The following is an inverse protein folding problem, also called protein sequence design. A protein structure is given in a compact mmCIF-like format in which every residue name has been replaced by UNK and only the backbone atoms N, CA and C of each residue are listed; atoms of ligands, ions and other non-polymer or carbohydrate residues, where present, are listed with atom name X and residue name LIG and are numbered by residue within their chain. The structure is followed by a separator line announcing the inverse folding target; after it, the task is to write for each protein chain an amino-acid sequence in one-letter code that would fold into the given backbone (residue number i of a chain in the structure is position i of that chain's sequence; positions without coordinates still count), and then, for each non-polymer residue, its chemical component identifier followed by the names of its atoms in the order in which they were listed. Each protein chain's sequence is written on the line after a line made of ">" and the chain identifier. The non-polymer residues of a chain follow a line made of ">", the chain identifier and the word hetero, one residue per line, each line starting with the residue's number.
data_IF_392491187483
#
_entry.id   IF_392491187483
#
_cell.length_a   1.000
_cell.length_b   1.000
_cell.length_c   1.000
_cell.angle_alpha   90.00
_cell.angle_beta   90.00
_cell.angle_gamma   90.00
#
_symmetry.space_group_name_H-M   'P 1'
#
loop_
_entity.id
_entity.type
_entity.pdbx_description
1 polymer ?
#
# COMPACT_ATOMS: atom_id res chain seq x y z
N UNK A 1 -2.62 -0.24 -20.15
CA UNK A 1 -1.44 -0.42 -18.77
C UNK A 1 -2.10 -0.54 -17.29
N UNK A 2 -2.59 -2.08 -16.50
CA UNK A 2 -2.94 -1.85 -15.37
C UNK A 2 -2.68 -1.63 -14.01
N UNK A 3 -2.46 -0.45 -13.55
CA UNK A 3 -2.35 -0.15 -12.80
C UNK A 3 -2.85 -0.71 -11.21
N UNK A 4 -3.03 -1.63 -10.89
CA UNK A 4 -3.64 -2.72 -9.74
C UNK A 4 -3.31 -2.40 -8.49
N UNK A 5 -3.40 -1.61 -7.61
CA UNK A 5 -2.57 -1.48 -6.45
C UNK A 5 -2.99 -2.90 -5.32
N UNK A 6 -2.44 -3.31 -5.50
CA UNK A 6 -2.78 -4.67 -4.56
C UNK A 6 -3.06 -4.49 -2.79
N UNK A 7 -2.07 -3.31 -2.24
CA UNK A 7 -2.17 -3.06 -1.15
C UNK A 7 -1.11 -1.70 -0.81
N UNK A 8 -1.39 -0.60 -0.28
CA UNK A 8 -0.28 0.35 -0.16
C UNK A 8 0.25 0.75 1.43
N UNK A 9 1.01 1.38 1.91
CA UNK A 9 1.37 2.31 2.88
C UNK A 9 0.45 2.84 3.50
N UNK A 10 -0.17 2.89 4.89
CA UNK A 10 -0.57 4.32 5.92
C UNK A 10 0.12 4.87 6.38
N UNK A 11 -0.59 5.95 6.28
CA UNK A 11 0.56 7.29 7.00
C UNK A 11 1.10 6.90 8.34
N UNK A 12 1.97 7.11 8.93
CA UNK A 12 2.05 6.86 10.76
C UNK A 12 1.09 7.93 11.88
N UNK A 13 0.64 7.10 12.31
CA UNK A 13 -0.32 7.80 12.94
C UNK A 13 -1.50 8.59 12.67
N UNK A 14 -1.85 8.00 11.44
CA UNK A 14 -3.15 8.08 10.72
C UNK A 14 -4.66 7.42 11.81
N UNK A 15 -4.25 6.75 12.16
CA UNK A 15 -5.16 6.23 13.83
C UNK A 15 -5.25 6.98 14.57
N UNK A 16 -3.96 7.17 14.84
CA UNK A 16 -4.27 8.20 15.80
C UNK A 16 -3.75 6.91 17.08
N UNK A 17 -4.19 7.03 18.57
CA UNK A 17 -4.18 5.90 19.33
C UNK A 17 -5.26 5.26 19.47
N UNK A 18 -4.99 3.76 19.36
CA UNK A 18 -6.32 3.00 19.42
C UNK A 18 -6.53 2.16 20.81
N UNK A 19 -7.49 1.93 21.01
CA UNK A 19 -8.13 0.92 22.59
C UNK A 19 -9.34 0.11 22.13
N UNK A 20 -8.93 -1.19 22.56
CA UNK A 20 -9.53 -2.23 22.33
C UNK A 20 -11.35 -1.95 22.70
N UNK A 21 -12.57 -2.00 21.96
CA UNK A 21 -13.26 -2.25 22.65
C UNK A 21 -14.37 -3.67 22.60
N UNK A 22 -13.52 -4.48 22.03
CA UNK A 22 -14.12 -6.03 22.06
C UNK A 22 -13.14 -7.10 22.20
N UNK A 23 -13.42 -8.49 22.58
CA UNK A 23 -12.39 -9.77 22.01
C UNK A 23 -11.67 -9.54 21.08
N UNK A 24 -10.61 -9.65 21.10
CA UNK A 24 -9.98 -9.99 19.83
C UNK A 24 -10.52 -10.98 19.34
N UNK A 25 -10.17 -11.65 18.09
CA UNK A 25 -11.06 -13.06 17.21
C UNK A 25 -10.03 -13.20 16.14
N UNK A 26 -10.24 -14.19 15.86
CA UNK A 26 -9.56 -14.93 14.62
C UNK A 26 -11.15 -14.70 13.51
N UNK A 27 -10.01 -14.19 12.22
CA UNK A 27 -10.93 -14.06 10.93
C UNK A 27 -10.19 -13.88 10.22
N UNK A 28 -10.78 -14.50 9.06
CA UNK A 28 -10.02 -15.00 7.48
C UNK A 28 -10.22 -13.62 6.78
N UNK A 29 -9.24 -13.03 6.65
CA UNK A 29 -9.09 -11.86 5.01
C UNK A 29 -8.51 -11.97 4.27
N UNK A 30 -8.94 -11.71 2.77
CA UNK A 30 -8.89 -12.07 1.92
C UNK A 30 -9.01 -13.68 0.81
N UNK A 31 -8.38 -14.01 -0.26
CA UNK A 31 -9.13 -15.43 -0.84
C UNK A 31 -9.04 -17.00 0.11
N UNK A 32 -9.35 -17.44 -0.16
CA UNK A 32 -9.49 -18.67 0.40
C UNK A 32 -8.19 -19.54 0.25
N UNK A 33 -7.74 -19.65 1.53
CA UNK A 33 -6.28 -19.77 1.99
C UNK A 33 -5.11 -19.34 2.28
N UNK A 34 -5.61 -17.93 2.51
CA UNK A 34 -4.54 -16.73 3.24
C UNK A 34 -4.73 -17.13 4.53
N UNK A 35 -4.91 -17.88 5.33
CA UNK A 35 -4.75 -18.05 6.56
C UNK A 35 -6.02 -17.07 7.41
N UNK A 36 -5.83 -17.18 8.84
CA UNK A 36 -6.49 -16.71 9.59
C UNK A 36 -5.58 -15.85 10.48
N UNK A 37 -6.26 -14.78 10.58
CA UNK A 37 -5.82 -13.09 10.93
C UNK A 37 -6.45 -13.03 12.33
N UNK A 38 -5.45 -12.24 13.23
CA UNK A 38 -5.89 -11.61 14.43
C UNK A 38 -6.67 -10.63 14.08
N UNK A 39 -7.95 -10.81 14.57
CA UNK A 39 -9.02 -9.13 13.97
C UNK A 39 -8.88 -8.41 15.81
N UNK A 40 -8.41 -7.29 15.62
CA UNK A 40 -8.87 -6.17 16.77
C UNK A 40 -9.79 -5.47 16.21
N UNK A 41 -10.74 -5.51 17.09
CA UNK A 41 -11.67 -4.31 17.25
C UNK A 41 -11.27 -3.06 17.69
N UNK A 42 -11.03 -2.08 17.23
CA UNK A 42 -10.51 -0.47 18.32
C UNK A 42 -11.20 0.68 17.68
N UNK A 43 -11.64 1.36 18.63
CA UNK A 43 -11.60 2.87 18.75
C UNK A 43 -10.22 3.02 18.03
N UNK A 44 -10.30 4.55 17.75
CA UNK A 44 -9.38 5.22 17.40
C UNK A 44 -9.46 6.44 17.72
N UNK A 45 -8.57 7.33 17.97
CA UNK A 45 -8.34 8.88 18.31
C UNK A 45 -9.14 9.77 16.72
N UNK A 46 -8.70 9.39 15.70
CA UNK A 46 -8.42 10.13 14.04
C UNK A 46 -10.07 9.59 13.67
N UNK A 47 -9.87 8.08 13.54
CA UNK A 47 -11.06 7.14 12.66
C UNK A 47 -11.85 6.84 13.61
N UNK A 48 -13.19 6.40 13.45
CA UNK A 48 -14.00 5.73 14.58
C UNK A 48 -13.61 4.08 15.04
N UNK A 49 -14.51 3.07 14.71
CA UNK A 49 -14.25 2.04 14.69
C UNK A 49 -14.04 1.34 13.11
N UNK A 50 -12.56 0.91 14.08
CA UNK A 50 -11.65 0.25 12.75
C UNK A 50 -11.91 -1.26 13.20
N UNK A 51 -11.23 -2.12 12.04
CA UNK A 51 -11.10 -3.41 12.29
C UNK A 51 -10.04 -3.86 12.24
N UNK A 52 -9.01 -3.64 12.90
CA UNK A 52 -7.42 -3.61 11.93
C UNK A 52 -7.24 -5.47 12.25
N UNK A 53 -6.29 -6.02 11.26
CA UNK A 53 -6.01 -7.61 11.32
C UNK A 53 -4.33 -7.61 11.58
N UNK A 54 -4.12 -8.01 12.79
CA UNK A 54 -2.83 -8.46 12.60
C UNK A 54 -2.23 -9.53 11.46
N UNK A 55 -1.16 -9.49 10.92
CA UNK A 55 -1.02 -10.68 9.85
C UNK A 55 -0.40 -12.01 10.54
N UNK A 56 0.65 -11.41 10.84
CA UNK A 56 1.33 -12.93 11.91
C UNK A 56 1.28 -12.54 13.21
N UNK A 57 0.22 -14.11 13.50
CA UNK A 57 -0.35 -14.69 14.50
C UNK A 57 0.32 -14.64 15.64
N UNK A 58 1.86 -14.62 15.41
CA UNK A 58 2.97 -14.45 16.51
C UNK A 58 3.45 -13.22 16.76
N UNK A 59 2.83 -12.34 16.16
CA UNK A 59 3.06 -10.84 16.73
C UNK A 59 1.67 -10.17 16.97
N UNK A 60 1.22 -11.02 17.47
CA UNK A 60 -0.17 -10.48 18.60
C UNK A 60 -0.42 -10.72 19.17
N UNK A 61 -0.38 -9.80 20.20
CA UNK A 61 -0.27 -9.61 21.63
C UNK A 61 -1.60 -9.58 22.58
N UNK A 62 -2.29 -10.53 23.51
CA UNK A 62 -3.12 -10.65 24.06
C UNK A 62 -3.81 -9.38 24.24
N UNK A 63 -4.28 -9.14 24.73
CA UNK A 63 -4.91 -7.53 25.55
C UNK A 63 -6.19 -7.73 25.93
N UNK A 64 -6.71 -6.84 27.07
CA UNK A 64 -7.97 -6.89 27.59
C UNK A 64 -8.72 -5.36 27.27
N UNK A 65 -9.71 -5.38 27.15
CA UNK A 65 -10.53 -4.61 26.62
C UNK A 65 -10.61 -3.27 27.76
N UNK A 66 -10.46 -2.11 26.84
CA UNK A 66 -9.77 -0.80 27.74
C UNK A 66 -8.72 -0.10 27.35
N UNK A 67 -7.80 -1.18 27.19
CA UNK A 67 -6.10 -0.95 27.26
C UNK A 67 -5.41 -0.36 25.62
N UNK A 68 -4.77 0.54 25.48
CA UNK A 68 -4.01 1.13 24.54
C UNK A 68 -3.55 0.21 23.81
N UNK A 69 -3.09 0.53 22.10
CA UNK A 69 -2.51 -0.47 21.19
C UNK A 69 -1.90 0.11 20.77
N UNK A 70 -0.19 0.04 19.88
CA UNK A 70 0.19 0.14 19.33
C UNK A 70 0.70 -0.50 18.21
N UNK A 71 0.19 -0.24 17.47
CA UNK A 71 0.06 -1.32 16.12
C UNK A 71 1.53 -1.11 15.13
N UNK A 72 2.60 -1.85 14.77
CA UNK A 72 3.34 -1.61 13.64
C UNK A 72 2.84 -0.95 12.27
N UNK A 73 3.93 -1.51 11.70
CA UNK A 73 3.47 -0.30 10.37
C UNK A 73 2.01 -1.14 9.50
N UNK A 74 1.28 -0.24 9.33
CA UNK A 74 -0.07 -0.97 8.76
C UNK A 74 -0.45 -0.39 7.04
N UNK A 75 -0.34 -1.62 6.63
CA UNK A 75 -0.74 -1.62 5.22
C UNK A 75 -2.18 -1.45 4.82
N UNK A 76 -2.39 -0.88 4.24
CA UNK A 76 -4.50 -0.63 3.92
C UNK A 76 -4.29 -2.35 2.26
N UNK A 77 -5.25 -3.07 2.41
CA UNK A 77 -5.82 -3.51 1.43
C UNK A 77 -7.20 -3.69 0.55
N UNK A 78 -7.11 -2.47 -0.38
CA UNK A 78 -8.50 -2.20 -0.95
C UNK A 78 -9.25 -3.59 -1.54
N UNK A 79 -10.43 -3.41 -1.34
CA UNK A 79 -11.42 -4.51 -2.14
C UNK A 79 -12.48 -4.16 -2.69
N UNK A 80 -12.98 -4.66 -3.53
CA UNK A 80 -14.66 -4.40 -4.17
C UNK A 80 -15.06 -5.23 -3.59
N UNK A 81 -16.29 -4.56 -2.42
CA UNK A 81 -17.65 -5.19 -2.61
C UNK A 81 -18.88 -5.35 -3.10
N UNK A 82 -19.54 -6.29 -3.19
CA UNK A 82 -20.78 -5.81 -4.54
C UNK A 82 -21.71 -6.83 -2.86
N UNK A 83 -23.13 -5.62 -2.72
CA UNK A 83 -24.17 -5.63 -2.03
C UNK A 83 -25.04 -5.82 -2.99
N UNK A 84 -25.70 -7.04 -2.25
CA UNK A 84 -26.78 -7.73 -3.52
C UNK A 84 -28.44 -7.72 -3.67
N UNK A 85 -28.62 -6.12 -2.42
CA UNK A 85 -30.13 -6.14 -2.31
C UNK A 85 -30.32 -4.92 -2.95
N UNK A 86 -31.57 -4.54 -3.78
CA UNK A 86 -32.11 -4.34 -4.62
C UNK A 86 -31.49 -3.15 -5.72
N UNK A 87 -30.45 -3.47 -6.03
CA UNK A 87 -29.49 -3.31 -6.81
C UNK A 87 -28.02 -3.09 -7.01
N UNK A 88 -27.53 -4.01 -7.82
CA UNK A 88 -25.89 -4.24 -7.26
C UNK A 88 -25.20 -3.44 -6.98
N UNK A 89 -25.09 -2.90 -6.18
CA UNK A 89 -23.80 -1.73 -5.57
C UNK A 89 -22.62 -2.35 -5.04
N UNK A 90 -21.71 -1.98 -6.00
CA UNK A 90 -19.96 -2.13 -5.50
C UNK A 90 -19.69 -0.87 -4.96
N UNK A 91 -18.87 -0.87 -3.85
CA UNK A 91 -18.10 -0.29 -3.21
C UNK A 91 -16.61 -0.73 -3.02
N UNK A 92 -15.93 0.34 -2.87
CA UNK A 92 -14.89 -0.01 -2.42
C UNK A 92 -14.48 -0.02 -0.83
N UNK A 93 -13.67 -0.98 -0.64
CA UNK A 93 -13.58 -1.36 1.32
C UNK A 93 -12.03 -1.62 1.27
N UNK A 94 -11.77 -1.33 2.42
CA UNK A 94 -9.94 -1.35 2.81
C UNK A 94 -10.41 -2.06 3.99
N UNK A 95 -9.02 -2.84 4.30
CA UNK A 95 -8.91 -3.83 4.78
C UNK A 95 -7.74 -3.62 5.39
N UNK A 96 -7.26 -2.70 6.86
CA UNK A 96 -6.37 -2.60 7.55
C UNK A 96 -5.54 -3.78 7.96
N UNK A 97 -3.82 -3.82 7.94
CA UNK A 97 -3.18 -5.25 7.62
C UNK A 97 -1.92 -4.61 8.54
N UNK A 98 -2.19 -4.51 10.09
CA UNK A 98 -0.89 -4.58 10.62
C UNK A 98 -0.23 -5.56 10.97
N UNK A 99 1.49 -5.01 10.98
CA UNK A 99 2.73 -6.19 10.98
C UNK A 99 2.70 -6.80 12.72
N UNK A 100 1.97 -6.47 13.26
CA UNK A 100 2.42 -6.49 14.90
C UNK A 100 1.11 -5.49 15.79
N UNK A 101 0.93 -5.89 16.94
CA UNK A 101 0.05 -5.63 17.90
C UNK A 101 0.73 -5.90 19.35
N UNK A 102 1.00 -4.26 19.81
CA UNK A 102 1.90 -4.38 21.14
C UNK A 102 0.99 -4.06 22.08
N UNK A 103 0.73 -4.55 23.42
CA UNK A 103 0.12 -3.49 24.51
C UNK A 103 0.40 -2.51 24.47
N UNK A 104 -0.18 -1.15 24.60
CA UNK A 104 0.71 -0.02 24.88
C UNK A 104 -0.04 0.10 26.62
N UNK A 105 0.08 1.40 27.25
CA UNK A 105 -0.42 1.64 28.58
C UNK A 105 -1.72 1.37 28.72
N UNK A 106 -2.59 0.68 29.87
CA UNK A 106 -3.47 1.16 30.43
C UNK A 106 -4.10 2.83 30.00
N UNK A 107 -5.72 2.91 29.77
CA UNK A 107 -6.06 4.08 29.34
C UNK A 107 -7.23 4.29 30.59
N UNK A 108 -6.91 5.94 30.82
CA UNK A 108 -7.87 5.94 31.40
C UNK A 108 -9.47 6.43 30.19
N UNK A 109 -10.70 5.93 30.44
CA UNK A 109 -11.68 5.59 29.14
C UNK A 109 -12.10 7.38 29.45
N UNK A 110 -11.90 7.88 30.36
CA UNK A 110 -12.47 9.54 30.70
C UNK A 110 -10.84 10.23 29.64
N UNK A 111 -9.93 10.15 29.11
CA UNK A 111 -8.63 10.69 29.34
C UNK A 111 -8.59 10.10 27.48
N UNK A 112 -9.28 9.19 27.06
CA UNK A 112 -9.37 8.88 25.51
C UNK A 112 -9.97 10.27 25.05
N UNK A 113 -9.59 11.59 24.77
CA UNK A 113 -10.31 12.20 23.46
C UNK A 113 -10.61 11.54 22.60
N UNK A 114 -11.45 11.57 21.62
CA UNK A 114 -11.19 11.54 20.30
C UNK A 114 -11.04 13.39 19.89
N UNK A 115 -9.89 13.24 19.10
CA UNK A 115 -10.00 14.23 18.10
C UNK A 115 -10.59 14.72 17.38
N UNK A 116 -11.77 15.41 17.57
CA UNK A 116 -13.06 16.06 16.37
C UNK A 116 -12.18 15.50 15.11
N UNK A 117 -12.41 14.90 14.56
CA UNK A 117 -12.15 14.14 13.20
C UNK A 117 -13.24 14.56 12.39
N UNK A 118 -13.67 15.00 11.60
CA UNK A 118 -14.79 15.74 9.99
C UNK A 118 -14.91 14.30 9.93
N UNK A 119 -15.87 13.62 10.66
CA UNK A 119 -16.72 12.46 9.79
C UNK A 119 -15.91 11.50 9.06
N UNK A 120 -14.52 10.49 9.66
CA UNK A 120 -13.88 10.08 9.04
C UNK A 120 -14.51 8.50 9.21
N UNK A 121 -15.68 8.07 9.85
CA UNK A 121 -16.51 7.40 10.34
C UNK A 121 -17.04 6.59 9.13
N UNK A 122 -17.56 7.37 7.52
CA UNK A 122 -18.15 7.03 6.80
C UNK A 122 -16.77 6.93 5.93
N UNK A 123 -16.27 7.20 5.31
CA UNK A 123 -14.84 7.27 4.73
C UNK A 123 -13.90 5.85 4.52
N UNK A 124 -13.44 5.51 5.91
CA UNK A 124 -12.68 4.20 5.95
C UNK A 124 -13.47 3.05 5.54
N UNK A 125 -14.69 2.85 5.44
CA UNK A 125 -15.35 1.58 5.23
C UNK A 125 -15.93 2.06 3.65
N UNK A 126 -16.31 3.02 3.68
CA UNK A 126 -16.97 2.57 2.17
C UNK A 126 -15.90 4.30 1.21
N UNK A 127 -14.74 4.24 0.95
CA UNK A 127 -14.05 5.59 0.50
C UNK A 127 -14.74 5.56 -0.52
N UNK A 128 -14.91 6.97 -1.19
CA UNK A 128 -15.33 7.40 -2.35
C UNK A 128 -14.16 7.09 -3.55
N UNK A 129 -12.69 6.71 -3.36
CA UNK A 129 -11.82 6.36 -4.51
C UNK A 129 -10.64 7.01 -3.80
N UNK A 130 -10.54 8.37 -3.41
CA UNK A 130 -9.76 9.44 -2.52
C UNK A 130 -9.00 8.82 -1.88
N UNK A 131 -7.88 8.64 -1.51
CA UNK A 131 -6.83 7.85 -0.54
C UNK A 131 -5.35 8.50 0.01
N UNK A 132 -5.89 9.98 -0.89
CA UNK A 132 -4.35 10.83 -0.44
C UNK A 132 -4.40 11.39 0.65
N UNK A 133 -5.55 11.49 1.74
CA UNK A 133 -4.93 11.71 3.45
C UNK A 133 -4.31 10.15 3.82
N UNK A 134 -4.61 9.07 3.41
CA UNK A 134 -4.35 7.98 4.12
C UNK A 134 -2.97 7.36 3.85
N UNK A 135 -3.11 7.27 2.34
CA UNK A 135 -1.43 7.00 1.39
C UNK A 135 -0.46 7.37 2.16
N UNK A 136 0.67 6.49 2.10
CA UNK A 136 2.48 7.22 2.27
C UNK A 136 2.53 6.58 1.23
N UNK A 137 2.86 7.92 0.14
CA UNK A 137 3.30 7.64 -1.02
C UNK A 137 5.02 7.41 -1.17
N UNK A 138 5.52 7.99 0.00
CA UNK A 138 7.10 7.74 -0.13
C UNK A 138 7.41 6.48 0.32
N UNK A 139 6.25 5.41 0.85
CA UNK A 139 6.43 4.16 1.92
C UNK A 139 6.12 3.11 0.86
N UNK A 140 4.89 3.88 0.03
CA UNK A 140 4.41 2.58 -0.86
C UNK A 140 4.86 2.60 -2.05
N UNK A 141 5.82 3.34 -2.73
CA UNK A 141 6.47 3.22 -4.14
C UNK A 141 7.91 3.70 -3.99
N UNK A 142 8.50 4.21 -2.94
CA UNK A 142 9.83 5.13 -3.01
C UNK A 142 10.11 6.36 -4.13
N UNK A 143 11.07 5.74 -4.43
CA UNK A 143 11.48 7.25 -5.78
C UNK A 143 10.67 6.11 -6.98
N UNK A 144 10.68 7.04 -7.96
CA UNK A 144 10.25 6.63 -9.32
C UNK A 144 11.27 6.78 -10.33
N UNK A 145 11.34 5.95 -11.35
CA UNK A 145 12.03 6.10 -12.26
C UNK A 145 11.31 6.54 -13.71
N UNK A 146 11.98 7.33 -14.01
CA UNK A 146 11.22 8.11 -15.44
C UNK A 146 11.37 7.38 -16.68
N UNK A 147 10.14 6.93 -17.45
CA UNK A 147 10.15 6.15 -18.63
C UNK A 147 9.82 7.42 -19.55
N UNK A 148 8.56 8.22 -19.10
CA UNK A 148 8.14 9.20 -20.52
C UNK A 148 7.67 10.60 -19.96
N UNK A 149 7.82 11.29 -20.85
CA UNK A 149 6.58 12.44 -20.58
C UNK A 149 6.66 12.94 -21.77
N UNK A 150 4.90 13.30 -21.86
CA UNK A 150 4.31 13.47 -22.49
C UNK A 150 3.27 14.81 -22.46
N UNK A 151 2.92 16.18 -23.14
CA UNK A 151 2.59 16.66 -22.87
C UNK A 151 0.90 16.42 -23.53
N UNK A 152 -0.45 16.78 -22.50
CA UNK A 152 -1.75 16.32 -22.83
C UNK A 152 -2.12 17.90 -22.83
N UNK A 153 -2.69 18.15 -23.70
CA UNK A 153 -3.28 19.28 -24.40
C UNK A 153 -4.74 19.53 -24.26
N UNK A 154 -5.03 20.89 -24.21
CA UNK A 154 -7.09 20.96 -24.21
C UNK A 154 -7.85 20.84 -25.37
N UNK A 155 -8.62 20.42 -25.15
CA UNK A 155 -9.23 20.08 -26.38
C UNK A 155 -10.99 21.36 -26.26
N UNK A 156 -11.05 21.73 -27.62
CA UNK A 156 -12.07 22.53 -27.70
C UNK A 156 -13.51 21.41 -27.53
N UNK A 157 -14.64 22.38 -27.91
CA UNK A 157 -15.95 21.69 -27.73
C UNK A 157 -15.96 20.56 -28.73
N UNK A 158 -15.65 20.66 -29.83
CA UNK A 158 -15.57 19.96 -31.07
C UNK A 158 -14.84 18.72 -30.66
N UNK A 159 -13.77 19.02 -29.58
CA UNK A 159 -12.81 17.44 -29.23
C UNK A 159 -11.52 17.49 -30.50
N UNK A 160 -11.32 19.17 -30.66
CA UNK A 160 -10.20 19.22 -31.73
C UNK A 160 -8.69 19.21 -30.47
N UNK A 161 -7.70 19.23 -30.51
CA UNK A 161 -6.31 19.78 -29.94
C UNK A 161 -6.55 21.77 -29.98
N UNK A 162 -6.91 22.18 -29.11
CA UNK A 162 -6.45 23.47 -28.96
C UNK A 162 -4.81 24.35 -29.01
N UNK A 163 -3.54 23.20 -28.67
CA UNK A 163 -2.38 23.59 -28.69
C UNK A 163 -2.20 24.03 -27.23
N UNK A 164 -2.93 24.39 -26.22
CA UNK A 164 -2.61 24.95 -24.74
C UNK A 164 -2.30 23.41 -23.81
N UNK A 165 -1.30 23.62 -23.20
CA UNK A 165 -1.13 22.17 -22.55
C UNK A 165 -1.78 22.86 -20.99
N UNK A 166 -2.59 21.01 -21.11
CA UNK A 166 -3.38 21.12 -20.01
C UNK A 166 -2.18 20.60 -18.38
N UNK A 167 -1.20 19.87 -18.79
CA UNK A 167 -0.64 18.97 -17.90
C UNK A 167 0.36 18.32 -18.42
N UNK A 168 1.38 17.82 -18.16
CA UNK A 168 2.33 16.61 -18.48
C UNK A 168 1.57 15.05 -17.80
N UNK A 169 2.00 14.21 -18.63
CA UNK A 169 1.75 12.87 -18.05
C UNK A 169 2.68 12.19 -18.30
N UNK A 170 3.17 11.64 -16.99
CA UNK A 170 4.61 10.98 -16.71
C UNK A 170 4.41 9.70 -16.83
N UNK A 171 5.12 8.53 -17.61
CA UNK A 171 5.11 7.53 -17.28
C UNK A 171 6.17 6.93 -16.52
N UNK A 172 6.46 6.30 -15.18
CA UNK A 172 7.12 6.07 -14.37
C UNK A 172 7.30 4.72 -13.66
N UNK A 173 8.08 4.13 -12.97
CA UNK A 173 8.27 2.72 -12.69
C UNK A 173 8.27 3.11 -11.50
N UNK A 174 8.26 2.57 -10.46
CA UNK A 174 8.21 2.82 -9.18
C UNK A 174 9.06 1.86 -8.54
N UNK A 175 9.95 1.84 -7.49
CA UNK A 175 11.57 1.74 -7.36
C UNK A 175 10.90 0.34 -6.24
N UNK A 176 9.87 0.81 -5.22
CA UNK A 176 9.72 -0.43 -3.88
C UNK A 176 8.81 -1.49 -4.85
N UNK A 177 7.97 -1.43 -5.67
CA UNK A 177 6.61 -2.90 -5.97
C UNK A 177 7.56 -2.78 -7.73
N UNK A 178 8.03 -1.69 -8.72
CA UNK A 178 9.06 -2.25 -9.93
C UNK A 178 7.47 -2.35 -10.72
N UNK A 179 6.14 -1.67 -10.62
CA UNK A 179 4.92 -1.41 -11.40
C UNK A 179 5.58 -0.20 -11.92
N UNK A 180 4.50 -0.15 -13.20
CA UNK A 180 4.31 1.01 -13.86
C UNK A 180 3.18 2.13 -13.52
N UNK A 181 3.76 3.28 -13.25
CA UNK A 181 2.05 4.44 -13.11
C UNK A 181 1.99 5.39 -13.97
N UNK A 182 0.81 5.49 -14.48
CA UNK A 182 0.78 7.15 -14.96
C UNK A 182 0.49 7.97 -14.03
N UNK A 183 1.38 9.68 -14.20
CA UNK A 183 1.37 10.23 -13.03
C UNK A 183 1.00 11.75 -13.65
N UNK A 184 -0.22 12.18 -13.75
CA UNK A 184 -0.33 13.53 -13.83
C UNK A 184 0.55 14.84 -13.50
N UNK A 185 1.02 15.89 -13.63
CA UNK A 185 2.37 16.68 -13.55
C UNK A 185 1.39 18.03 -13.91
N UNK A 186 1.07 18.77 -12.38
CA UNK A 186 0.04 19.79 -13.02
C UNK A 186 0.41 20.83 -12.90
N UNK A 187 2.00 21.28 -12.56
CA UNK A 187 2.85 22.50 -12.74
C UNK A 187 3.37 22.33 -14.49
N UNK A 188 3.10 23.72 -14.81
CA UNK A 188 3.51 23.27 -16.43
C UNK A 188 4.59 24.00 -16.56
N UNK A 189 5.13 24.52 -15.35
CA UNK A 189 6.96 25.50 -15.37
C UNK A 189 7.80 23.90 -15.14
N UNK A 190 7.36 22.72 -14.83
CA UNK A 190 7.93 22.20 -14.42
C UNK A 190 9.59 21.60 -15.29
N UNK A 191 10.27 21.20 -14.47
CA UNK A 191 11.53 20.59 -15.26
C UNK A 191 11.61 19.15 -15.75
N UNK A 192 10.44 18.13 -15.23
CA UNK A 192 10.30 17.52 -15.32
C UNK A 192 10.81 16.72 -17.03
N UNK A 193 10.30 17.76 -18.30
CA UNK A 193 11.05 17.54 -19.56
C UNK A 193 12.56 17.18 -20.05
N UNK A 194 13.34 18.15 -18.71
CA UNK A 194 14.83 18.39 -18.76
C UNK A 194 15.03 17.25 -17.97
N UNK A 195 14.56 16.35 -17.18
CA UNK A 195 15.19 14.90 -16.39
C UNK A 195 15.53 14.26 -17.69
N UNK A 196 16.76 13.32 -17.58
CA UNK A 196 16.92 12.67 -18.99
C UNK A 196 15.98 11.07 -18.60
N UNK A 197 16.02 10.09 -19.75
CA UNK A 197 14.98 9.25 -19.35
C UNK A 197 15.99 8.34 -18.13
N UNK A 198 15.12 7.46 -17.07
CA UNK A 198 15.73 6.43 -16.12
C UNK A 198 16.53 7.14 -14.84
N UNK A 199 16.20 8.66 -15.43
CA UNK A 199 16.21 9.39 -13.73
C UNK A 199 15.18 8.84 -12.52
N UNK A 200 15.80 9.30 -11.29
CA UNK A 200 15.08 9.03 -10.74
C UNK A 200 14.73 10.57 -10.34
N UNK A 201 12.95 10.31 -9.47
CA UNK A 201 12.38 11.25 -9.24
C UNK A 201 11.69 11.18 -8.17
N UNK A 202 11.06 12.34 -7.32
CA UNK A 202 10.02 12.27 -6.16
C UNK A 202 9.23 13.12 -6.64
N UNK A 203 8.25 12.71 -6.13
CA UNK A 203 6.79 13.33 -6.46
C UNK A 203 6.65 14.65 -5.07
N UNK A 204 6.47 16.15 -5.79
CA UNK A 204 6.78 17.26 -4.82
C UNK A 204 5.02 17.54 -4.88
N UNK A 205 4.99 18.78 -3.67
CA UNK A 205 3.91 19.57 -3.59
C UNK A 205 2.84 18.89 -3.21
N UNK A 206 1.31 19.20 -3.59
CA UNK A 206 0.41 18.53 -3.48
C UNK A 206 0.22 16.79 -4.23
N UNK A 207 -0.02 16.05 -3.38
CA UNK A 207 0.04 13.98 -4.12
C UNK A 207 -1.33 14.06 -3.77
N UNK A 208 -1.87 14.04 -4.87
CA UNK A 208 -3.30 12.92 -5.09
C UNK A 208 -3.42 11.48 -5.40
N UNK A 209 -3.89 10.43 -4.71
CA UNK A 209 -4.42 9.48 -4.95
C UNK A 209 -5.55 8.95 -4.87
N UNK A 210 -6.24 8.72 -6.11
CA UNK A 210 -7.63 8.15 -6.41
C UNK A 210 -7.37 6.59 -6.31
N UNK A 211 -8.21 5.50 -6.27
CA UNK A 211 -8.90 4.77 -6.39
C UNK A 211 -9.78 4.42 -7.46
N UNK A 212 -10.12 3.74 -8.27
CA UNK A 212 -11.40 3.66 -8.98
C UNK A 212 -11.40 1.87 -9.81
N UNK A 213 -12.56 1.41 -9.95
CA UNK A 213 -12.58 0.42 -10.04
C UNK A 213 -12.36 0.36 -11.30
N UNK A 214 -11.83 -0.77 -11.89
CA UNK A 214 -11.26 -0.59 -13.27
C UNK A 214 -12.36 -1.96 -13.80
N UNK A 215 -13.67 -1.05 -14.89
CA UNK A 215 -14.85 -1.87 -15.65
C UNK A 215 -14.37 -2.70 -16.91
N UNK A 216 -12.94 -1.96 -17.31
CA UNK A 216 -12.35 -3.11 -18.78
C UNK A 216 -12.21 -4.47 -18.32
N UNK A 217 -12.48 -5.09 -16.89
CA UNK A 217 -12.09 -6.33 -16.97
C UNK A 217 -13.17 -6.80 -15.98
N UNK A 218 -14.07 -7.57 -17.16
CA UNK A 218 -15.53 -7.66 -16.72
C UNK A 218 -15.58 -9.16 -15.41
N UNK A 219 -14.45 -10.25 -15.47
CA UNK A 219 -14.12 -11.26 -14.37
C UNK A 219 -13.09 -11.09 -13.64
N UNK A 220 -12.43 -9.70 -13.76
CA UNK A 220 -11.53 -10.14 -12.45
C UNK A 220 -11.00 -8.48 -11.89
N UNK A 221 -12.51 -8.00 -11.62
CA UNK A 221 -12.17 -6.63 -11.06
C UNK A 221 -11.17 -6.29 -10.03
N UNK A 222 -10.32 -5.31 -10.94
CA UNK A 222 -9.16 -4.58 -9.93
C UNK A 222 -9.28 -3.10 -9.76
N UNK A 223 -8.38 -3.03 -8.33
CA UNK A 223 -8.56 -1.56 -7.69
C UNK A 223 -7.67 -0.70 -8.91
N UNK A 224 -7.72 -0.15 -9.25
CA UNK A 224 -6.44 1.14 -10.26
C UNK A 224 -6.34 1.98 -9.72
N UNK A 225 -5.39 2.92 -9.93
CA UNK A 225 -4.52 3.70 -9.45
C UNK A 225 -4.52 5.08 -10.03
N UNK A 226 -4.85 6.37 -10.19
CA UNK A 226 -4.24 7.00 -10.60
C UNK A 226 -3.72 8.42 -9.44
N UNK A 227 -2.47 8.74 -9.85
CA UNK A 227 -1.49 9.82 -9.00
C UNK A 227 -1.43 11.16 -10.04
N UNK A 228 -1.67 12.02 -8.95
CA UNK A 228 -1.22 13.32 -9.70
C UNK A 228 -0.44 14.10 -8.44
N UNK A 229 0.43 14.83 -8.79
CA UNK A 229 1.31 15.82 -8.09
C UNK A 229 1.70 16.93 -9.00
N UNK A 230 1.52 18.28 -8.08
CA UNK A 230 2.09 19.61 -8.54
C UNK A 230 3.10 19.64 -9.21
N UNK A 231 4.30 18.59 -8.61
CA UNK A 231 5.40 18.56 -9.38
C UNK A 231 6.57 17.21 -9.20
N UNK A 232 7.87 17.41 -10.09
CA UNK A 232 8.63 16.30 -9.19
C UNK A 232 10.34 16.98 -8.95
N UNK A 233 10.78 16.22 -8.04
CA UNK A 233 11.88 16.81 -7.92
C UNK A 233 12.84 15.70 -8.28
N UNK A 234 14.48 15.56 -8.76
CA UNK A 234 15.13 14.52 -9.20
C UNK A 234 15.73 14.06 -7.67
N UNK A 235 16.31 13.07 -7.44
CA UNK A 235 16.37 12.76 -7.14
C UNK A 235 18.35 11.54 -6.70
N UNK A 236 19.25 11.52 -6.46
CA UNK A 236 20.62 10.72 -6.46
C UNK A 236 20.18 9.35 -6.17
N UNK A 237 20.08 8.59 -7.10
CA UNK A 237 19.69 7.19 -6.91
C UNK A 237 20.24 6.88 -5.02
N UNK A 238 18.94 6.51 -4.55
CA UNK A 238 19.29 6.22 -2.89
C UNK A 238 19.56 5.00 -2.86
N UNK A 239 20.91 4.74 -2.66
CA UNK A 239 21.26 3.07 -2.86
C UNK A 239 20.55 2.76 -1.33
N UNK A 240 19.59 1.99 -1.68
CA UNK A 240 18.74 0.97 -0.39
C UNK A 240 19.86 0.09 -0.52
N UNK A 241 20.18 -0.24 0.54
CA UNK A 241 21.48 -1.64 0.36
C UNK A 241 20.70 -2.99 0.24
N UNK A 242 21.09 -3.41 -0.69
CA UNK A 242 20.43 -4.85 -1.28
C UNK A 242 20.63 -5.72 -0.26
N UNK A 243 19.34 -6.11 0.51
CA UNK A 243 19.47 -7.24 1.51
C UNK A 243 20.26 -7.77 0.99
N UNK A 244 21.59 -8.20 1.88
CA UNK A 244 22.51 -9.29 1.34
C UNK A 244 21.86 -10.55 1.33
N UNK A 245 21.11 -11.41 0.50
CA UNK A 245 21.34 -12.21 -0.46
C UNK A 245 22.33 -13.61 0.62
N UNK A 246 22.34 -14.17 1.83
CA UNK A 246 23.07 -14.83 2.16
C UNK A 246 23.88 -15.67 0.97
N UNK A 247 25.10 -15.92 1.49
CA UNK A 247 26.09 -16.28 0.39
C UNK A 247 25.59 -17.61 0.80
N UNK A 248 25.01 -18.26 -0.42
CA UNK A 248 24.83 -20.11 -0.18
C UNK A 248 26.53 -20.35 -0.70
N UNK A 249 27.08 -20.80 0.12
CA UNK A 249 28.39 -21.51 -0.66
C UNK A 249 28.40 -22.67 -1.52
N UNK A 250 29.06 -22.42 -1.94
CA UNK A 250 29.30 -22.79 -3.26
C UNK A 250 29.35 -24.57 -3.42
N UNK A 251 28.39 -24.69 -4.29
CA UNK A 251 28.46 -26.69 -3.80
C UNK A 251 29.64 -26.65 -4.59
N UNK A 252 30.45 -27.79 -4.06
CA UNK A 252 31.82 -28.55 -4.76
C UNK A 252 31.42 -29.74 -5.94
N UNK A 253 32.15 -29.49 -6.97
CA UNK A 253 31.57 -30.63 -8.12
C UNK A 253 32.21 -31.75 -7.44
N UNK A 254 31.16 -33.05 -7.84
CA UNK A 254 31.57 -34.32 -7.90
C UNK A 254 32.93 -34.24 -8.37
N UNK A 255 33.80 -35.17 -8.20
CA UNK A 255 35.04 -35.87 -8.37
C UNK A 255 34.40 -37.01 -8.21
N UNK A 256 34.41 -38.00 -9.32
CA UNK A 256 34.61 -39.82 -9.55
C UNK A 256 36.15 -39.82 -9.38
N UNK A 257 36.37 -40.64 -8.70
CA UNK A 257 37.31 -41.67 -8.29
C UNK A 257 37.60 -42.96 -7.25
N UNK A 258 37.77 -43.60 -8.14
CA UNK A 258 37.24 -45.60 -7.39
C UNK A 258 38.51 -45.81 -6.44
N UNK A 259 38.14 -46.66 -5.84
CA UNK A 259 38.64 -47.98 -5.63
C UNK A 259 39.44 -48.55 -3.78
N UNK A 260 39.12 -49.11 -3.17
CA UNK A 260 40.00 -50.26 -2.47
C UNK A 260 40.47 -49.56 -1.11
N UNK A 261 40.32 -50.27 0.00
CA UNK A 261 40.50 -51.61 0.29
C UNK A 261 39.59 -52.32 1.53
N UNK A 262 39.13 -53.41 1.07
CA UNK A 262 38.67 -54.74 2.29
C UNK A 262 39.08 -54.57 3.88
N UNK A 263 38.45 -55.33 4.47
CA UNK A 263 38.69 -56.40 5.91
C UNK A 263 37.48 -56.19 6.60
N UNK A 264 36.37 -56.85 6.39
CA UNK A 264 36.61 -58.13 6.98
C UNK A 264 37.12 -58.69 8.51
N UNK A 265 35.85 -58.91 9.37
CA UNK A 265 35.36 -60.26 9.37
C UNK A 265 33.79 -60.42 10.52
N UNK A 266 33.30 -61.57 10.49
CA UNK A 266 32.53 -61.99 11.60
C UNK A 266 32.74 -61.72 13.09
N UNK A 267 31.32 -61.82 13.85
CA UNK A 267 30.54 -63.10 14.70
C UNK A 267 29.28 -62.51 14.96
#
# INVERSE_FOLDING_TARGET
>A
MSNSLQRFNLKENFFGKAVLVANTSRAQVGARGSGTKVKYPVTTQNVGLAEIYVTEARRAEEVEIGEEFNFGQILIQPSIRSIAENNQSTFLTFTPLASSAKKGNTVDPVSFSKERSEDFTSSFRTGNGDISAMIDIEKTFGDFVLISVEPKVFRDAEGQPTGEIEKYVIQARSTMNNEMYSIDILNLDTSVRELPLFAHFQLTGTVSAMLYRDQSQVENIRVSLSLKADDVKAVTQSVTPKSETAKTDASKPAETGNNNQKGNQNK
#
